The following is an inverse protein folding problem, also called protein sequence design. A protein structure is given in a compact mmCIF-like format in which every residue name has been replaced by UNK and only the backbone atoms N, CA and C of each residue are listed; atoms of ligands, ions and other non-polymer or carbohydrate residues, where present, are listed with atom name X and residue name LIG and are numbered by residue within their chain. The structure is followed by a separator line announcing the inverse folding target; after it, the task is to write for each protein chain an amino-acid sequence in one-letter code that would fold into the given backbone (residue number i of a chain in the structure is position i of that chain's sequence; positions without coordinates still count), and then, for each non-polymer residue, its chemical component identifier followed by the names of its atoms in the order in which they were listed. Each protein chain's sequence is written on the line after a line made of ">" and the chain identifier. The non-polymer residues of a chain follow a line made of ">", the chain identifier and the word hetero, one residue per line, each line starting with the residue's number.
data_IF_396742431688
#
_entry.id   IF_396742431688
#
_cell.length_a   1.000
_cell.length_b   1.000
_cell.length_c   1.000
_cell.angle_alpha   90.00
_cell.angle_beta   90.00
_cell.angle_gamma   90.00
#
_symmetry.space_group_name_H-M   'P 1'
#
loop_
_entity.id
_entity.type
_entity.pdbx_description
1 polymer ?
#
# COMPACT_ATOMS: atom_id res chain seq x y z
N UNK A 1 -0.13 -24.75 -30.01
CA UNK A 1 -0.32 -23.77 -28.71
C UNK A 1 0.72 -23.79 -27.99
N UNK A 2 1.26 -22.35 -28.00
CA UNK A 2 2.13 -22.19 -26.88
C UNK A 2 1.70 -21.36 -25.55
N UNK A 3 1.84 -22.23 -24.60
CA UNK A 3 1.09 -21.56 -23.08
C UNK A 3 2.25 -20.53 -22.52
N UNK A 4 1.88 -19.51 -22.98
CA UNK A 4 2.89 -18.74 -22.20
C UNK A 4 2.79 -18.51 -20.37
N UNK A 5 3.45 -19.17 -19.90
CA UNK A 5 3.64 -19.07 -18.24
C UNK A 5 3.84 -17.21 -18.23
N UNK A 6 3.45 -16.65 -17.91
CA UNK A 6 3.22 -14.89 -17.49
C UNK A 6 3.72 -15.46 -15.59
N UNK A 7 4.62 -15.40 -15.77
CA UNK A 7 5.25 -15.61 -14.21
C UNK A 7 5.60 -13.84 -14.34
N UNK A 8 4.69 -13.42 -13.39
CA UNK A 8 4.65 -12.16 -12.66
C UNK A 8 5.30 -12.11 -11.88
N UNK A 9 6.61 -11.95 -12.54
CA UNK A 9 8.07 -11.70 -11.10
C UNK A 9 7.20 -10.26 -10.81
N UNK A 10 7.20 -9.74 -9.77
CA UNK A 10 7.37 -8.50 -9.43
C UNK A 10 8.58 -7.64 -9.55
N UNK A 11 9.10 -6.89 -10.48
CA UNK A 11 9.73 -6.82 -11.20
C UNK A 11 10.98 -5.61 -10.43
N UNK A 12 10.30 -5.43 -9.58
CA UNK A 12 11.27 -4.09 -8.43
C UNK A 12 11.02 -4.79 -7.28
N UNK A 13 10.84 -6.15 -7.06
CA UNK A 13 10.46 -6.53 -5.40
C UNK A 13 12.33 -6.01 -4.65
N UNK A 14 13.21 -6.32 -5.68
CA UNK A 14 14.78 -6.23 -4.89
C UNK A 14 14.94 -4.41 -4.82
N UNK A 15 14.21 -3.61 -5.53
CA UNK A 15 14.38 -2.34 -5.63
C UNK A 15 13.00 -1.13 -5.19
N UNK A 16 12.87 -1.72 -3.54
CA UNK A 16 12.16 -0.97 -3.14
C UNK A 16 12.49 0.61 -3.26
N UNK A 17 13.55 0.55 -3.08
CA UNK A 17 14.35 2.47 -2.96
C UNK A 17 13.96 3.37 -4.42
N UNK A 18 13.96 2.63 -5.78
CA UNK A 18 13.60 2.97 -6.99
C UNK A 18 11.71 3.07 -7.19
N UNK A 19 11.39 2.12 -6.33
CA UNK A 19 9.83 1.99 -6.57
C UNK A 19 9.27 3.58 -5.77
N UNK A 20 9.79 3.86 -4.58
CA UNK A 20 9.22 5.00 -4.42
C UNK A 20 8.96 6.44 -5.60
N UNK A 21 10.24 6.11 -5.80
CA UNK A 21 10.50 7.18 -7.10
C UNK A 21 9.43 7.32 -8.52
N UNK A 22 10.12 5.86 -9.02
CA UNK A 22 8.98 5.27 -10.06
C UNK A 22 7.61 5.06 -9.97
N UNK A 23 6.78 5.18 -9.05
CA UNK A 23 5.72 5.07 -8.92
C UNK A 23 5.01 5.91 -9.00
N UNK A 24 5.68 7.15 -8.14
CA UNK A 24 4.72 8.60 -8.38
C UNK A 24 4.91 9.38 -10.00
N UNK A 25 6.46 9.35 -10.45
CA UNK A 25 6.31 9.18 -11.73
C UNK A 25 5.63 8.47 -12.96
N UNK A 26 5.42 7.48 -12.50
CA UNK A 26 4.30 6.25 -13.15
C UNK A 26 3.05 6.77 -13.56
N UNK A 27 2.23 7.41 -12.26
CA UNK A 27 0.89 8.10 -12.15
C UNK A 27 1.10 9.23 -12.73
N UNK A 28 2.05 10.04 -12.78
CA UNK A 28 2.29 11.21 -12.91
C UNK A 28 2.19 11.42 -15.23
N UNK A 29 3.24 10.40 -15.01
CA UNK A 29 3.15 10.00 -16.82
C UNK A 29 1.79 9.67 -17.44
N UNK A 30 1.30 8.81 -16.48
CA UNK A 30 -0.27 8.18 -17.24
C UNK A 30 -1.14 9.49 -16.73
N UNK A 31 -1.57 10.05 -16.30
CA UNK A 31 -2.33 11.60 -16.13
C UNK A 31 -1.90 12.42 -17.07
N UNK A 32 -0.64 12.46 -17.91
CA UNK A 32 -0.40 13.28 -18.59
C UNK A 32 -1.01 12.63 -20.29
N UNK A 33 -0.32 11.53 -19.91
CA UNK A 33 -1.02 10.77 -21.45
C UNK A 33 -2.12 10.66 -21.97
N UNK A 34 -2.93 9.95 -20.56
CA UNK A 34 -4.24 10.03 -20.44
C UNK A 34 -5.20 11.66 -21.21
N UNK A 35 -4.55 12.69 -20.35
CA UNK A 35 -5.03 13.74 -20.50
C UNK A 35 -5.02 14.28 -21.82
N UNK A 36 -3.69 14.07 -22.36
CA UNK A 36 -3.38 14.56 -24.05
C UNK A 36 -3.93 13.83 -24.56
N UNK A 37 -4.15 11.97 -24.69
CA UNK A 37 -4.79 11.61 -25.68
C UNK A 37 -6.56 11.71 -25.41
N UNK A 38 -7.34 12.16 -24.59
CA UNK A 38 -8.41 12.94 -24.79
C UNK A 38 -8.79 14.12 -24.80
N UNK A 39 -7.03 14.89 -25.82
CA UNK A 39 -7.71 16.05 -26.13
C UNK A 39 -7.95 16.79 -24.77
N UNK A 40 -7.89 16.74 -23.49
CA UNK A 40 -8.16 17.69 -22.62
C UNK A 40 -9.21 16.91 -21.68
N UNK A 41 -10.16 16.34 -22.13
CA UNK A 41 -11.31 15.76 -21.47
C UNK A 41 -10.80 14.96 -20.26
N UNK A 42 -9.76 14.14 -20.32
CA UNK A 42 -9.54 13.94 -19.26
C UNK A 42 -8.86 14.52 -17.86
N UNK A 43 -9.29 14.59 -17.22
CA UNK A 43 -8.76 15.71 -15.84
C UNK A 43 -7.45 15.26 -15.77
N UNK A 44 -6.66 16.51 -15.56
CA UNK A 44 -5.28 16.03 -15.15
C UNK A 44 -4.51 15.62 -14.41
N UNK A 45 -5.61 15.71 -13.35
CA UNK A 45 -5.16 14.93 -11.78
C UNK A 45 -6.22 13.93 -11.55
N UNK A 46 -6.89 13.06 -12.02
CA UNK A 46 -7.79 12.48 -12.23
C UNK A 46 -7.62 11.73 -11.13
N UNK A 47 -8.74 10.50 -10.43
CA UNK A 47 -8.20 9.99 -9.14
C UNK A 47 -7.21 8.75 -9.83
N UNK A 48 -6.28 7.99 -8.75
CA UNK A 48 -5.65 6.63 -9.16
C UNK A 48 -5.73 5.55 -8.12
N UNK A 49 -6.12 4.49 -7.87
CA UNK A 49 -6.36 3.64 -7.09
C UNK A 49 -5.03 2.60 -7.38
N UNK A 50 -4.52 2.22 -6.19
CA UNK A 50 -4.02 0.70 -6.43
C UNK A 50 -4.20 -0.07 -4.73
N UNK A 51 -3.57 -1.38 -5.15
CA UNK A 51 -3.41 -1.61 -3.77
C UNK A 51 -1.85 -2.40 -2.96
N UNK A 52 -2.23 -1.88 -2.04
CA UNK A 52 -0.78 -2.28 -1.23
C UNK A 52 -0.38 -3.57 -0.96
N UNK A 53 1.07 -3.95 -1.30
CA UNK A 53 1.02 -5.86 -0.93
C UNK A 53 0.59 -6.30 0.10
N UNK A 54 -0.31 -7.49 -0.31
CA UNK A 54 0.03 -8.55 0.67
C UNK A 54 0.83 -8.88 1.42
N UNK A 55 0.80 -9.48 2.20
CA UNK A 55 2.28 -10.58 3.24
C UNK A 55 2.35 -11.80 1.87
N UNK A 56 4.02 -11.86 2.43
CA UNK A 56 4.17 -13.03 1.17
C UNK A 56 4.96 -14.05 1.96
N UNK A 57 5.60 -13.71 2.75
CA UNK A 57 5.39 -15.38 3.91
C UNK A 57 4.74 -14.78 5.32
N UNK A 58 4.87 -16.18 5.98
CA UNK A 58 4.45 -16.43 7.34
C UNK A 58 6.15 -16.89 7.94
N UNK A 59 7.34 -16.03 8.18
CA UNK A 59 8.04 -16.51 8.53
C UNK A 59 8.75 -14.98 9.15
N UNK A 60 8.97 -14.99 10.33
CA UNK A 60 9.28 -13.51 11.13
C UNK A 60 10.96 -13.64 11.21
N UNK A 61 11.92 -14.42 10.91
CA UNK A 61 13.25 -14.50 10.47
C UNK A 61 13.40 -13.56 9.09
N UNK A 62 12.63 -13.54 8.44
CA UNK A 62 12.56 -12.55 7.20
C UNK A 62 12.18 -11.35 7.55
N UNK A 63 13.23 -10.29 7.34
CA UNK A 63 13.39 -8.90 7.59
C UNK A 63 13.56 -8.09 6.29
N UNK A 64 12.68 -7.30 6.20
CA UNK A 64 12.60 -6.29 4.94
C UNK A 64 12.41 -6.98 3.52
N UNK A 65 12.31 -6.40 2.58
CA UNK A 65 11.45 -7.16 1.40
C UNK A 65 10.53 -6.51 1.20
N UNK A 66 9.12 -6.94 1.52
CA UNK A 66 7.91 -6.66 0.94
C UNK A 66 7.27 -5.71 2.17
N UNK A 67 7.71 -5.85 3.17
CA UNK A 67 7.51 -4.05 3.80
C UNK A 67 8.17 -3.21 3.34
N UNK A 68 9.85 -3.19 2.79
CA UNK A 68 10.38 -2.12 2.41
C UNK A 68 9.42 -1.31 1.00
N UNK A 69 9.05 -2.50 0.34
CA UNK A 69 8.17 -2.33 -0.75
C UNK A 69 6.71 -1.47 -0.78
N UNK A 70 6.18 -1.92 0.52
CA UNK A 70 4.83 -1.61 1.05
C UNK A 70 5.10 0.01 1.72
N UNK A 71 6.13 0.54 2.02
CA UNK A 71 6.47 1.57 2.40
C UNK A 71 6.92 2.62 1.52
N UNK A 72 7.82 2.23 0.20
CA UNK A 72 7.73 2.72 -1.27
C UNK A 72 6.78 2.75 -2.02
N UNK A 73 5.68 2.08 -1.71
CA UNK A 73 4.49 1.47 -2.56
C UNK A 73 3.54 3.50 -1.84
N UNK A 74 3.86 4.13 -1.03
CA UNK A 74 3.08 5.33 -0.61
C UNK A 74 4.36 6.53 -0.78
N UNK A 75 4.94 5.78 -1.85
CA UNK A 75 6.46 7.24 -1.56
C UNK A 75 7.20 7.70 -0.64
N UNK A 76 7.44 6.51 0.43
CA UNK A 76 7.74 7.03 1.85
C UNK A 76 7.22 7.65 2.68
N UNK A 77 6.10 7.95 2.99
CA UNK A 77 4.82 8.88 3.30
C UNK A 77 4.24 7.45 4.42
N UNK A 78 3.81 6.41 4.44
CA UNK A 78 3.13 5.33 4.95
C UNK A 78 1.42 5.55 4.67
N UNK A 79 1.52 6.27 3.63
CA UNK A 79 -0.47 6.73 3.41
C UNK A 79 -0.68 7.25 1.97
N UNK A 80 -1.36 7.40 1.80
CA UNK A 80 -2.03 7.68 0.96
C UNK A 80 -3.73 8.53 0.39
N UNK A 81 -3.98 9.89 0.33
CA UNK A 81 -3.12 10.73 -0.39
C UNK A 81 -2.61 11.69 0.49
N UNK A 82 -1.43 12.00 -0.16
CA UNK A 82 0.20 12.37 0.54
C UNK A 82 0.65 13.57 -0.57
N UNK A 83 1.13 13.97 -0.20
CA UNK A 83 2.32 15.79 -0.75
C UNK A 83 2.78 15.21 -2.64
N UNK A 84 3.19 13.46 -2.59
CA UNK A 84 4.11 13.02 -4.03
C UNK A 84 2.67 12.24 -4.49
N UNK A 85 1.50 12.06 -4.02
CA UNK A 85 0.20 11.06 -4.58
C UNK A 85 -0.51 11.97 -4.10
N UNK A 86 -0.96 13.27 -4.69
CA UNK A 86 -1.93 13.59 -4.79
C UNK A 86 -3.27 12.87 -5.24
N UNK A 87 -5.04 12.86 -4.98
CA UNK A 87 -5.64 12.39 -5.54
C UNK A 87 -5.41 10.53 -5.80
N UNK A 88 -4.95 10.30 -5.23
CA UNK A 88 -4.61 8.88 -4.76
C UNK A 88 -5.00 7.90 -3.60
N UNK A 89 -5.70 6.84 -3.98
CA UNK A 89 -6.53 6.14 -2.79
C UNK A 89 -5.51 4.60 -2.78
N UNK A 90 -6.13 4.27 -1.77
CA UNK A 90 -5.32 2.63 -1.81
C UNK A 90 -5.66 1.90 -0.44
N UNK A 91 -6.18 -0.03 -1.23
CA UNK A 91 -6.35 -0.67 -0.25
C UNK A 91 -5.24 -1.56 0.39
N UNK A 92 -5.56 -1.48 1.55
CA UNK A 92 -4.61 -2.72 2.19
C UNK A 92 -5.06 -3.73 2.50
N UNK A 93 -3.86 -4.89 1.80
CA UNK A 93 -4.16 -6.15 1.66
C UNK A 93 -3.13 -7.05 2.38
N UNK A 94 -2.75 -6.59 3.21
CA UNK A 94 -1.27 -6.95 4.20
C UNK A 94 -1.53 -7.61 4.79
N UNK A 95 -2.84 -7.87 5.90
CA UNK A 95 -3.77 -8.61 6.54
C UNK A 95 -4.32 -9.90 6.07
N UNK A 96 -4.71 -10.00 4.27
CA UNK A 96 -5.00 -11.03 3.57
C UNK A 96 -3.76 -11.34 2.74
N UNK A 97 -3.23 -12.14 3.31
CA UNK A 97 -2.52 -13.33 2.86
C UNK A 97 -2.63 -14.60 2.17
N UNK A 98 -2.40 -15.28 1.17
CA UNK A 98 -2.85 -16.68 0.84
C UNK A 98 -1.81 -17.50 0.70
N UNK A 99 -1.00 -17.47 2.00
CA UNK A 99 0.33 -18.56 2.06
C UNK A 99 0.24 -19.48 1.08
N UNK A 100 -1.09 -20.14 1.24
CA UNK A 100 -1.09 -21.79 0.83
C UNK A 100 -1.82 -21.40 -0.41
N UNK A 101 -1.57 -20.61 -1.34
CA UNK A 101 -2.01 -20.56 -2.90
C UNK A 101 -1.40 -21.39 -3.74
N UNK A 102 -2.53 -21.93 -4.73
CA UNK A 102 -1.69 -23.15 -5.53
C UNK A 102 -0.66 -22.15 -6.99
N UNK A 103 -1.27 -20.98 -6.78
CA UNK A 103 -0.47 -20.06 -7.86
C UNK A 103 1.03 -19.48 -6.94
N UNK A 104 1.35 -19.75 -5.70
CA UNK A 104 1.97 -19.21 -5.07
C UNK A 104 2.16 -17.54 -4.23
N UNK A 105 2.60 -17.77 -3.21
CA UNK A 105 1.35 -16.81 -2.05
C UNK A 105 1.87 -15.45 -2.42
N UNK A 106 2.09 -14.93 -3.21
CA UNK A 106 2.07 -13.58 -3.75
C UNK A 106 0.70 -12.93 -4.78
N UNK A 107 -0.26 -14.41 -4.76
CA UNK A 107 -1.03 -14.39 -5.39
C UNK A 107 -2.28 -14.90 -4.61
N UNK A 108 -2.97 -13.90 -3.86
CA UNK A 108 -3.97 -13.52 -3.05
C UNK A 108 -5.12 -14.22 -3.51
N UNK A 109 -5.93 -15.16 -3.10
CA UNK A 109 -7.62 -15.44 -3.68
C UNK A 109 -8.56 -14.00 -2.74
N UNK A 110 -8.00 -13.57 -2.23
CA UNK A 110 -9.52 -12.67 -1.27
C UNK A 110 -9.53 -11.70 -2.28
N UNK A 111 -9.55 -11.47 -3.57
CA UNK A 111 -9.65 -10.63 -4.34
C UNK A 111 -10.94 -9.35 -4.15
N UNK A 112 -12.16 -10.30 -3.54
CA UNK A 112 -13.09 -9.51 -3.26
C UNK A 112 -13.31 -8.68 -2.30
N UNK A 113 -12.39 -8.90 -0.93
CA UNK A 113 -12.47 -7.53 -0.10
C UNK A 113 -11.27 -7.28 -0.21
N UNK A 114 -10.55 -7.31 -0.81
CA UNK A 114 -9.43 -5.97 -1.48
C UNK A 114 -10.06 -5.43 -2.25
N UNK A 115 -10.79 -5.62 -3.49
CA UNK A 115 -11.67 -4.80 -4.13
C UNK A 115 -12.96 -4.24 -3.36
N UNK A 116 -13.33 -4.55 -2.51
CA UNK A 116 -14.87 -3.84 -1.72
C UNK A 116 -13.51 -2.36 -1.20
N UNK A 117 -12.51 -2.88 -0.18
CA UNK A 117 -11.86 -1.96 0.57
C UNK A 117 -11.03 -0.86 -0.55
N UNK A 118 -10.85 -0.75 -1.82
CA UNK A 118 -10.60 0.06 -2.74
C UNK A 118 -11.28 1.06 -3.21
N UNK A 119 -12.90 -0.23 -3.66
CA UNK A 119 -13.93 0.85 -3.66
C UNK A 119 -14.27 1.55 -2.56
N UNK A 120 -14.12 1.38 -1.48
CA UNK A 120 -14.52 2.24 -0.75
C UNK A 120 -13.77 3.71 -0.70
N UNK A 121 -13.15 3.34 -0.65
CA UNK A 121 -11.66 4.44 -0.90
C UNK A 121 -12.07 5.20 -2.07
N UNK A 122 -12.43 4.30 -3.32
CA UNK A 122 -12.58 5.52 -4.40
C UNK A 122 -13.90 6.26 -3.82
N UNK A 123 -15.18 6.00 -3.30
CA UNK A 123 -15.77 6.85 -2.97
C UNK A 123 -15.54 8.01 -2.17
N UNK A 124 -14.72 7.70 -1.07
CA UNK A 124 -14.39 9.32 -0.27
C UNK A 124 -13.62 10.07 -1.03
N UNK A 125 -12.72 9.49 -1.43
CA UNK A 125 -11.69 9.98 -2.47
C UNK A 125 -11.70 10.53 -3.69
N UNK A 126 -12.56 9.82 -4.77
CA UNK A 126 -12.69 9.78 -6.52
C UNK A 126 -13.86 10.61 -6.20
N UNK A 127 -14.88 10.52 -5.54
CA UNK A 127 -16.52 10.76 -5.13
C UNK A 127 -17.06 11.62 -4.49
N UNK A 128 -16.06 11.81 -3.39
CA UNK A 128 -16.06 13.01 -2.57
C UNK A 128 -17.02 12.55 -1.47
N UNK A 129 -17.35 11.31 -1.51
CA UNK A 129 -18.21 11.03 0.26
C UNK A 129 -17.99 11.49 1.06
N UNK A 130 -18.77 11.89 2.32
CA UNK A 130 -18.23 12.35 3.58
C UNK A 130 -19.19 10.78 4.15
N UNK A 131 -18.19 10.75 5.63
CA UNK A 131 -18.34 10.01 6.68
C UNK A 131 -18.50 8.52 6.37
N UNK A 132 -17.53 7.93 5.56
CA UNK A 132 -17.43 6.92 5.57
C UNK A 132 -15.36 5.85 5.81
N UNK A 133 -15.69 5.22 6.37
CA UNK A 133 -14.39 4.43 7.15
C UNK A 133 -13.97 3.83 6.32
N UNK A 134 -12.81 4.47 5.28
CA UNK A 134 -12.51 3.56 3.96
C UNK A 134 -10.58 3.83 4.90
N UNK A 135 -10.32 4.53 5.85
CA UNK A 135 -9.19 4.16 6.38
C UNK A 135 -8.96 3.76 7.99
N UNK A 136 -8.04 3.15 8.46
CA UNK A 136 -7.78 2.42 9.29
C UNK A 136 -6.91 3.43 10.50
N UNK A 137 -7.38 3.48 11.79
CA UNK A 137 -6.38 4.56 12.48
C UNK A 137 -5.13 4.75 12.18
N UNK A 138 -4.27 5.88 12.37
CA UNK A 138 -2.62 6.09 12.34
C UNK A 138 -2.40 6.18 13.35
N UNK A 139 -1.05 5.83 13.21
CA UNK A 139 0.19 5.94 14.72
C UNK A 139 -0.19 7.49 14.76
N UNK A 140 0.06 7.94 16.10
CA UNK A 140 0.43 9.34 16.45
C UNK A 140 1.17 9.55 17.22
N UNK A 141 1.84 8.60 18.00
CA UNK A 141 2.61 8.57 18.69
C UNK A 141 3.10 7.61 19.22
N UNK A 142 4.48 7.43 19.53
CA UNK A 142 5.20 6.06 20.28
C UNK A 142 6.00 6.62 21.54
N UNK A 143 6.22 5.33 22.28
CA UNK A 143 7.20 5.78 23.23
C UNK A 143 8.07 4.61 23.64
N UNK A 144 9.62 4.70 23.92
CA UNK A 144 10.22 3.71 23.92
C UNK A 144 10.29 3.59 25.71
N UNK A 145 10.23 2.45 26.06
CA UNK A 145 10.37 2.06 27.64
C UNK A 145 10.79 0.61 27.87
N UNK A 146 12.23 0.71 28.26
CA UNK A 146 13.42 -0.18 27.78
C UNK A 146 13.19 -1.02 26.84
N UNK A 147 12.60 -2.04 27.06
CA UNK A 147 12.81 -3.04 25.70
C UNK A 147 10.95 -3.51 25.26
N UNK A 148 10.41 -2.08 25.67
CA UNK A 148 9.05 -2.18 24.95
C UNK A 148 8.92 -0.42 24.08
N UNK A 149 7.92 -1.28 23.37
CA UNK A 149 7.48 0.13 22.50
C UNK A 149 6.19 0.35 22.49
N UNK A 150 5.65 1.52 22.97
CA UNK A 150 4.08 1.51 23.11
C UNK A 150 3.75 2.62 21.85
N UNK A 151 2.93 2.40 20.99
CA UNK A 151 1.86 2.97 19.98
C UNK A 151 1.01 3.59 20.25
N UNK A 152 0.62 4.76 20.23
CA UNK A 152 -0.73 5.48 20.24
C UNK A 152 -1.49 5.28 18.87
N UNK A 153 -2.15 5.36 18.72
CA UNK A 153 -2.73 5.24 17.27
C UNK A 153 -4.21 6.50 17.28
N UNK A 154 -4.33 6.97 16.83
CA UNK A 154 -5.77 7.98 16.02
C UNK A 154 -6.90 6.95 16.52
N UNK A 155 -7.71 8.24 16.84
CA UNK A 155 -9.15 7.03 17.25
C UNK A 155 -9.68 6.96 16.40
N UNK A 156 -10.36 6.28 15.85
CA UNK A 156 -10.85 5.17 14.84
C UNK A 156 -12.52 5.34 14.58
N UNK A 157 -13.50 5.32 13.85
CA UNK A 157 -14.68 4.86 14.00
C UNK A 157 -15.07 3.62 14.59
N UNK A 158 -14.27 2.47 14.59
CA UNK A 158 -14.19 0.97 15.18
C UNK A 158 -12.93 0.86 16.18
N UNK A 159 -13.07 -0.02 17.41
CA UNK A 159 -11.89 0.13 18.27
C UNK A 159 -11.07 -1.09 17.49
N UNK A 160 -9.67 -0.54 17.63
CA UNK A 160 -8.72 -1.46 17.53
C UNK A 160 -8.70 -3.33 17.84
N UNK A 161 -9.06 -4.07 17.22
CA UNK A 161 -8.68 -5.16 17.42
C UNK A 161 -7.33 -5.78 17.21
N UNK A 162 -6.50 -6.78 18.70
CA UNK A 162 -5.32 -7.51 18.26
C UNK A 162 -5.60 -8.79 18.34
N UNK A 163 -5.57 -9.18 16.76
CA UNK A 163 -5.64 -10.30 16.08
C UNK A 163 -4.75 -11.34 16.29
N UNK A 164 -3.35 -10.80 16.12
CA UNK A 164 -1.88 -11.96 16.47
C UNK A 164 -1.17 -10.63 17.23
N UNK A 165 -0.27 -11.38 17.86
CA UNK A 165 0.72 -10.73 18.42
C UNK A 165 2.22 -11.56 17.93
N UNK A 166 2.03 -11.57 16.65
CA UNK A 166 3.46 -11.63 15.34
C UNK A 166 2.83 -10.82 14.21
N UNK A 167 4.06 -10.39 13.78
CA UNK A 167 3.84 -9.64 12.33
C UNK A 167 3.89 -8.07 12.26
N UNK A 168 4.55 -7.31 13.18
CA UNK A 168 5.33 -6.25 13.03
C UNK A 168 6.21 -5.87 13.24
N UNK A 169 7.00 -5.13 12.05
CA UNK A 169 8.47 -4.84 12.10
C UNK A 169 8.60 -3.47 12.92
N UNK A 170 9.74 -3.07 12.79
CA UNK A 170 10.21 -1.68 13.74
C UNK A 170 11.28 -1.59 12.72
N UNK A 171 11.13 -0.50 12.01
CA UNK A 171 12.94 -0.42 11.22
C UNK A 171 13.10 1.44 11.79
N UNK A 172 14.61 1.23 12.18
CA UNK A 172 14.49 2.43 12.28
C UNK A 172 15.73 3.12 11.19
N UNK A 173 15.14 4.40 10.88
CA UNK A 173 15.72 4.75 9.74
C UNK A 173 17.27 5.44 9.98
N UNK A 174 17.86 4.60 9.20
CA UNK A 174 19.71 5.03 9.37
C UNK A 174 19.44 6.66 8.68
N UNK A 175 19.79 7.67 9.12
CA UNK A 175 19.46 8.55 8.45
C UNK A 175 20.62 8.55 7.25
N UNK A 176 19.74 9.21 6.38
CA UNK A 176 20.16 9.03 4.41
C UNK A 176 21.16 10.24 4.75
N UNK A 177 22.45 9.66 4.54
CA UNK A 177 24.27 10.42 4.46
C UNK A 177 23.47 10.91 2.77
N UNK A 178 23.56 12.14 3.03
CA UNK A 178 22.81 13.43 2.08
C UNK A 178 24.58 13.21 0.82
#
# INVERSE_FOLDING_TARGET
>A
MLAGKYKVVLSNAAHADKYACQFPAMITDWRHKFHQASNGETNSMFPFGFVQLAGNANDTSRIGGFPDLRWAQTANYGHVPNAKLQNVFMSVAMDLPDFNSPYGTVHPRDKEDVASRLVLAARAVAYGEKGLDFQGPYPTRFTVQGSTLAIEFSQGNSPIEVRSNSGFEVSIDHPIKG
#
